data_IF_434228793543
#
_entry.id   IF_434228793543
#
_cell.length_a   1.000
_cell.length_b   1.000
_cell.length_c   1.000
_cell.angle_alpha   90.00
_cell.angle_beta   90.00
_cell.angle_gamma   90.00
#
_symmetry.space_group_name_H-M   'P 1'
#
loop_
_entity.id
_entity.type
_entity.pdbx_description
1 polymer ?
#
# COMPACT_ATOMS: atom_id res chain seq x y z
N UNK A 1 -19.12 12.44 -20.46
CA UNK A 1 -18.48 11.95 -19.12
C UNK A 1 -17.59 11.07 -19.55
N UNK A 2 -16.26 11.58 -19.10
CA UNK A 2 -15.19 10.76 -19.87
C UNK A 2 -14.57 9.48 -19.40
N UNK A 3 -14.41 8.70 -19.96
CA UNK A 3 -13.57 7.55 -20.11
C UNK A 3 -12.31 7.69 -19.15
N UNK A 4 -12.50 7.56 -17.95
CA UNK A 4 -10.77 7.64 -17.77
C UNK A 4 -9.88 6.68 -18.29
N UNK A 5 -9.20 6.86 -19.32
CA UNK A 5 -7.85 5.86 -19.79
C UNK A 5 -7.45 5.18 -18.88
N UNK A 6 -7.24 3.81 -18.71
CA UNK A 6 -6.65 3.36 -17.46
C UNK A 6 -5.27 2.60 -18.29
N UNK A 7 -4.96 2.95 -19.43
CA UNK A 7 -4.04 2.28 -20.48
C UNK A 7 -3.14 3.57 -20.39
N UNK A 8 -2.40 4.33 -18.91
CA UNK A 8 -1.45 5.24 -18.90
C UNK A 8 0.11 4.44 -18.32
N UNK A 9 1.04 3.94 -19.44
CA UNK A 9 1.61 2.78 -18.44
C UNK A 9 3.02 3.77 -17.42
N UNK A 10 2.62 5.24 -17.40
CA UNK A 10 3.28 5.66 -16.06
C UNK A 10 2.71 4.95 -14.66
N UNK A 11 1.93 4.25 -14.47
CA UNK A 11 1.22 4.11 -13.69
C UNK A 11 1.41 2.65 -13.44
N UNK A 12 1.99 1.95 -14.44
CA UNK A 12 2.68 0.32 -13.97
C UNK A 12 3.81 1.04 -13.01
N UNK A 13 3.77 0.90 -11.57
CA UNK A 13 4.96 0.96 -10.90
C UNK A 13 6.29 0.26 -11.38
N UNK A 14 7.11 1.16 -11.00
CA UNK A 14 8.15 1.06 -10.49
C UNK A 14 9.09 2.60 -9.80
N UNK A 15 8.61 3.14 -9.86
CA UNK A 15 9.99 4.20 -10.42
C UNK A 15 9.33 6.17 -9.59
N UNK A 16 8.15 6.14 -8.77
CA UNK A 16 7.63 7.35 -8.18
C UNK A 16 8.15 7.61 -6.93
N UNK A 17 9.31 8.51 -6.80
CA UNK A 17 10.51 8.36 -5.20
C UNK A 17 8.99 9.81 -4.73
N UNK A 18 8.54 8.92 -3.27
CA UNK A 18 7.64 9.75 -2.76
C UNK A 18 6.14 10.09 -2.96
N UNK A 19 5.44 9.10 -3.61
CA UNK A 19 4.10 9.14 -3.35
C UNK A 19 4.06 7.42 -3.00
N UNK A 20 3.77 7.10 -1.86
CA UNK A 20 3.65 5.60 -1.24
C UNK A 20 2.18 5.37 -1.31
N UNK A 21 1.30 6.15 -2.06
CA UNK A 21 0.16 5.77 -2.35
C UNK A 21 -0.29 5.84 -3.72
N UNK A 22 -0.78 4.73 -3.91
CA UNK A 22 -1.05 4.67 -5.52
C UNK A 22 -2.79 5.88 -5.86
N UNK A 23 -3.02 6.60 -6.72
CA UNK A 23 -4.43 7.00 -6.87
C UNK A 23 -4.98 6.50 -7.50
N UNK A 24 -4.30 5.29 -8.37
CA UNK A 24 -5.68 4.59 -8.99
C UNK A 24 -6.35 3.75 -7.97
N UNK A 25 -5.80 2.95 -7.22
CA UNK A 25 -6.11 2.48 -6.23
C UNK A 25 -7.22 2.93 -5.35
N UNK A 26 -7.01 4.03 -4.79
CA UNK A 26 -7.83 5.04 -4.20
C UNK A 26 -9.28 5.63 -5.04
N UNK A 27 -9.10 5.71 -6.43
CA UNK A 27 -9.85 5.99 -7.36
C UNK A 27 -10.81 5.22 -7.86
N UNK A 28 -10.86 3.63 -7.94
CA UNK A 28 -10.88 2.06 -7.55
C UNK A 28 -11.93 2.08 -6.90
N UNK A 29 -10.99 1.88 -5.55
CA UNK A 29 -11.90 1.41 -4.13
C UNK A 29 -11.73 2.04 -3.12
N UNK A 30 -11.67 2.95 -3.35
CA UNK A 30 -11.93 4.34 -2.32
C UNK A 30 -11.21 3.95 -1.06
N UNK A 31 -10.53 2.88 -0.80
CA UNK A 31 -10.05 2.05 0.50
C UNK A 31 -10.80 1.71 1.48
N UNK A 32 -11.92 1.18 0.79
CA UNK A 32 -12.98 1.36 1.50
C UNK A 32 -12.83 -0.04 2.26
N UNK A 33 -12.61 -1.53 1.34
CA UNK A 33 -11.98 -2.63 2.05
C UNK A 33 -10.69 -2.16 2.80
N UNK A 34 -11.04 -3.65 4.31
CA UNK A 34 -9.90 -3.25 5.41
C UNK A 34 -8.70 -3.66 5.12
N UNK A 35 -8.23 -4.40 3.59
CA UNK A 35 -7.22 -5.03 2.86
C UNK A 35 -6.76 -4.25 1.70
N UNK A 36 -7.52 -3.04 1.37
CA UNK A 36 -7.31 -1.99 0.41
C UNK A 36 -6.39 -0.97 1.15
N UNK A 37 -5.21 -0.35 -0.03
CA UNK A 37 -4.64 0.69 0.20
C UNK A 37 -3.60 0.39 1.34
N UNK A 38 -3.43 -0.69 1.83
CA UNK A 38 -2.07 -1.08 2.17
C UNK A 38 -0.99 -1.50 1.45
N UNK A 39 0.56 -1.07 1.94
CA UNK A 39 1.64 -0.90 1.50
C UNK A 39 2.55 -1.38 2.35
N UNK A 40 3.29 -2.07 1.69
CA UNK A 40 5.06 -2.23 2.74
C UNK A 40 5.99 -1.24 2.84
N UNK A 41 6.43 -0.71 4.20
CA UNK A 41 7.60 0.25 3.98
C UNK A 41 8.79 -0.26 3.66
N UNK A 42 9.38 0.28 2.56
CA UNK A 42 10.69 -0.35 2.59
C UNK A 42 11.72 -0.36 3.33
N UNK A 43 11.38 1.23 4.45
CA UNK A 43 12.86 1.20 5.39
C UNK A 43 12.24 0.58 6.71
N UNK A 44 11.23 -0.24 6.41
CA UNK A 44 10.65 -0.78 8.01
C UNK A 44 10.22 -1.48 8.39
N UNK A 45 10.20 -3.20 8.02
CA UNK A 45 9.11 -4.26 7.62
C UNK A 45 7.87 -4.17 9.31
N UNK A 46 8.53 -3.34 10.57
CA UNK A 46 7.99 -3.52 11.34
C UNK A 46 6.64 -2.38 11.33
N UNK A 47 6.82 -1.81 10.03
CA UNK A 47 5.66 -0.88 9.71
C UNK A 47 5.34 -1.12 8.24
N UNK A 48 3.96 -0.36 8.39
CA UNK A 48 2.94 -0.43 6.77
C UNK A 48 2.72 0.98 6.38
N UNK A 49 2.52 1.06 5.42
CA UNK A 49 2.01 2.30 5.05
C UNK A 49 0.36 2.09 4.27
N UNK A 50 -0.28 2.66 5.22
CA UNK A 50 -1.98 2.70 5.55
C UNK A 50 -2.94 4.24 4.31
N UNK A 51 -2.81 3.99 3.28
CA UNK A 51 -3.38 5.15 2.92
C UNK A 51 -4.89 5.34 2.90
N UNK A 52 -5.41 6.31 2.93
CA UNK A 52 -7.04 7.23 3.07
C UNK A 52 -7.97 7.30 1.30
N UNK A 53 -8.84 7.75 1.51
CA UNK A 53 -9.55 8.15 -0.10
C UNK A 53 -8.89 9.62 -0.75
N UNK A 54 -8.40 10.36 0.74
CA UNK A 54 -7.71 11.33 0.26
C UNK A 54 -6.64 11.36 0.13
N UNK A 55 -5.54 10.19 -0.42
CA UNK A 55 -4.61 9.73 -0.63
C UNK A 55 -3.47 10.35 0.03
N UNK A 56 -3.67 10.14 1.77
CA UNK A 56 -3.02 10.32 2.26
C UNK A 56 -2.54 9.31 3.26
N UNK A 57 -0.87 9.08 3.49
CA UNK A 57 -0.47 8.00 3.42
C UNK A 57 -0.13 8.07 5.19
N UNK A 58 -0.10 7.16 6.17
CA UNK A 58 -0.45 6.85 7.70
C UNK A 58 0.67 5.64 7.52
N UNK A 59 1.57 5.83 8.52
CA UNK A 59 2.69 5.04 8.88
C UNK A 59 2.18 4.52 9.97
N UNK A 60 1.73 3.23 9.92
CA UNK A 60 1.69 2.35 11.00
C UNK A 60 2.38 1.74 11.50
N UNK A 61 2.80 1.23 12.26
CA UNK A 61 3.58 -0.16 13.02
C UNK A 61 2.53 -1.34 13.29
N UNK A 62 3.01 -2.44 12.96
CA UNK A 62 2.73 -3.62 13.04
C UNK A 62 3.05 -3.96 14.33
N UNK A 63 2.15 -5.04 15.67
CA UNK A 63 2.87 -5.30 16.83
C UNK A 63 4.25 -6.01 17.34
N UNK A 64 4.45 -5.64 18.20
CA UNK A 64 5.39 -6.25 18.40
C UNK A 64 6.33 -7.06 17.79
N UNK A 65 7.02 -7.26 17.42
CA UNK A 65 7.89 -8.44 16.37
C UNK A 65 6.94 -8.92 15.15
N UNK A 66 6.05 -8.25 15.14
CA UNK A 66 5.75 -8.59 13.72
C UNK A 66 5.74 -7.40 11.97
N UNK A 67 6.13 -8.67 10.89
CA UNK A 67 6.26 -7.11 9.66
C UNK A 67 5.18 -8.07 8.89
N UNK A 68 5.34 -6.31 7.43
CA UNK A 68 4.19 -6.24 6.87
C UNK A 68 3.99 -7.62 6.00
N UNK A 69 3.11 -8.35 5.90
CA UNK A 69 2.91 -8.94 4.89
C UNK A 69 1.88 -8.47 3.35
N UNK A 70 3.00 -8.23 2.38
CA UNK A 70 2.07 -7.68 1.13
C UNK A 70 0.97 -8.26 0.71
N UNK A 71 1.27 -9.67 0.92
CA UNK A 71 0.41 -10.56 0.09
C UNK A 71 -0.80 -11.07 1.15
N UNK A 72 -0.31 -10.85 2.29
CA UNK A 72 -1.82 -11.17 3.16
C UNK A 72 -2.52 -10.07 3.38
N UNK A 73 -1.61 -8.83 2.83
CA UNK A 73 -2.36 -7.53 3.61
C UNK A 73 -2.59 -7.34 5.08
N UNK A 74 -1.89 -7.80 6.05
CA UNK A 74 -1.75 -8.20 7.21
C UNK A 74 -0.55 -8.10 8.15
N UNK A 75 -0.42 -7.83 9.45
CA UNK A 75 1.15 -7.96 10.32
C UNK A 75 1.07 -9.46 10.34
N UNK A 76 1.89 -9.88 9.82
CA UNK A 76 2.18 -11.61 9.94
C UNK A 76 3.48 -11.82 11.03
N UNK A 77 4.09 -13.21 10.85
CA UNK A 77 5.66 -13.00 11.67
C UNK A 77 6.92 -13.27 10.88
N UNK A 78 7.32 -12.36 10.92
CA UNK A 78 9.08 -12.36 9.85
C UNK A 78 9.46 -12.97 8.98
N UNK A 79 9.07 -14.52 9.66
CA UNK A 79 9.36 -15.83 8.59
C UNK A 79 8.32 -16.06 7.43
N UNK A 80 7.16 -15.32 7.42
CA UNK A 80 6.16 -15.57 6.71
C UNK A 80 5.85 -14.28 6.16
N UNK A 81 6.19 -13.25 6.51
CA UNK A 81 5.93 -11.78 5.97
C UNK A 81 6.24 -11.69 4.82
N UNK A 82 7.14 -12.20 4.61
CA UNK A 82 7.78 -11.92 2.99
C UNK A 82 8.38 -10.36 2.72
N UNK A 83 8.73 -9.89 3.63
CA UNK A 83 9.35 -8.31 3.50
C UNK A 83 10.37 -8.48 2.74
N UNK A 84 10.75 -7.98 1.88
CA UNK A 84 11.82 -7.51 0.59
C UNK A 84 12.89 -6.41 0.66
#
# INVERSE_FOLDING_TARGET
MGDVSYDNPAYDWPDTPGHPCPPLEIARTKCLAPNDCLYPNPSDCGRFIRCTDASIAYDTACPEGLHFSPSAKTCEPPEVAGCV
#
